data_IF_821843419456
#
_entry.id   IF_821843419456
#
_cell.length_a   1.000
_cell.length_b   1.000
_cell.length_c   1.000
_cell.angle_alpha   90.00
_cell.angle_beta   90.00
_cell.angle_gamma   90.00
#
_symmetry.space_group_name_H-M   'P 1'
#
loop_
_entity.id
_entity.type
_entity.pdbx_description
1 polymer ?
#
# COMPACT_ATOMS: atom_id res chain seq x y z
N UNK A 1 -32.14 14.20 -8.87
CA UNK A 1 -32.13 14.45 -7.43
C UNK A 1 -31.21 13.57 -6.65
N UNK A 2 -31.00 12.77 -6.59
CA UNK A 2 -30.02 11.90 -6.28
C UNK A 2 -28.59 11.96 -6.42
N UNK A 3 -28.22 12.11 -7.15
CA UNK A 3 -27.13 13.18 -7.58
C UNK A 3 -26.71 14.20 -6.54
N UNK A 4 -27.63 15.33 -6.29
CA UNK A 4 -27.38 16.36 -5.53
C UNK A 4 -27.56 16.03 -3.85
N UNK A 5 -28.27 15.05 -3.71
CA UNK A 5 -28.24 14.79 -2.06
C UNK A 5 -27.03 14.34 -2.10
N UNK A 6 -26.21 13.55 -2.90
CA UNK A 6 -25.21 12.39 -2.62
C UNK A 6 -23.40 13.83 -2.48
N UNK A 7 -24.34 14.78 -3.05
CA UNK A 7 -23.10 15.87 -2.75
C UNK A 7 -22.91 16.46 -1.59
N UNK A 8 -24.34 16.51 -1.01
CA UNK A 8 -23.65 16.96 0.17
C UNK A 8 -22.57 16.35 1.55
N UNK A 9 -21.98 17.17 2.23
CA UNK A 9 -20.92 16.47 2.72
C UNK A 9 -21.40 15.33 3.82
N UNK A 10 -22.69 15.49 4.45
CA UNK A 10 -22.80 15.07 5.35
C UNK A 10 -23.42 13.70 5.17
N UNK A 11 -23.56 13.39 3.53
CA UNK A 11 -24.03 12.26 3.44
C UNK A 11 -23.15 11.76 2.51
N UNK A 12 -21.88 12.17 2.19
CA UNK A 12 -20.88 11.73 1.92
C UNK A 12 -19.75 10.73 3.25
N UNK A 13 -20.22 11.34 4.34
CA UNK A 13 -19.46 11.03 5.80
C UNK A 13 -19.95 9.99 5.65
N UNK A 14 -21.52 9.33 6.01
CA UNK A 14 -22.17 8.70 6.33
C UNK A 14 -21.97 7.08 5.38
N UNK A 15 -22.01 7.69 3.88
CA UNK A 15 -21.76 6.92 2.93
C UNK A 15 -20.32 5.82 3.10
N UNK A 16 -19.41 7.08 3.24
CA UNK A 16 -17.76 6.61 3.96
C UNK A 16 -17.75 5.65 5.08
N UNK A 17 -18.52 5.45 6.64
CA UNK A 17 -18.54 5.42 7.12
C UNK A 17 -19.16 3.94 7.25
N UNK A 18 -20.03 3.91 6.67
CA UNK A 18 -20.98 2.62 6.26
C UNK A 18 -20.18 1.94 5.34
N UNK A 19 -19.81 2.53 4.15
CA UNK A 19 -18.87 1.80 3.26
C UNK A 19 -17.22 1.10 4.18
N UNK A 20 -16.96 1.83 4.76
CA UNK A 20 -15.55 1.12 5.51
C UNK A 20 -16.03 0.44 6.78
N UNK A 21 -17.24 0.33 7.50
CA UNK A 21 -17.92 -0.83 8.35
C UNK A 21 -17.79 -1.93 7.16
N UNK A 22 -18.51 -1.85 5.92
CA UNK A 22 -18.74 -2.98 5.54
C UNK A 22 -17.38 -3.67 5.08
N UNK A 23 -16.97 -3.19 4.36
CA UNK A 23 -15.36 -3.31 3.63
C UNK A 23 -14.48 -4.11 5.22
N UNK A 24 -14.51 -3.73 6.29
CA UNK A 24 -13.90 -4.48 7.54
C UNK A 24 -14.37 -5.36 8.22
N UNK A 25 -16.18 -5.86 7.60
CA UNK A 25 -16.48 -7.10 8.39
C UNK A 25 -16.01 -8.05 6.94
N UNK A 26 -16.27 -7.50 5.87
CA UNK A 26 -15.66 -8.74 4.68
C UNK A 26 -13.79 -8.81 5.09
N UNK A 27 -13.09 -7.83 5.04
CA UNK A 27 -11.90 -7.93 5.10
C UNK A 27 -11.63 -9.45 6.25
N UNK A 28 -12.51 -9.06 7.66
CA UNK A 28 -12.41 -9.85 8.34
C UNK A 28 -13.14 -11.77 8.46
N UNK A 29 -14.19 -11.42 7.13
CA UNK A 29 -14.69 -13.01 7.23
C UNK A 29 -13.66 -13.88 6.01
N UNK A 30 -12.67 -13.02 5.20
CA UNK A 30 -11.95 -13.47 4.35
C UNK A 30 -10.35 -13.68 5.04
N UNK A 31 -10.65 -13.48 6.23
CA UNK A 31 -8.49 -13.42 7.35
C UNK A 31 -8.13 -12.63 6.97
N UNK A 32 -8.21 -11.17 6.40
CA UNK A 32 -7.41 -10.64 6.09
C UNK A 32 -6.79 -9.71 7.34
N UNK A 33 -5.55 -9.27 7.20
CA UNK A 33 -5.57 -8.64 8.84
C UNK A 33 -5.52 -7.05 8.35
N UNK A 34 -6.46 -6.18 9.18
CA UNK A 34 -6.60 -5.15 9.00
C UNK A 34 -5.73 -4.15 9.83
N UNK A 35 -5.43 -2.92 9.00
CA UNK A 35 -4.04 -1.87 9.66
C UNK A 35 -4.45 -1.27 10.73
N UNK A 36 -5.82 -1.51 11.33
CA UNK A 36 -5.60 -1.28 12.83
C UNK A 36 -5.19 -2.66 13.71
N UNK A 37 -5.43 -3.76 13.45
CA UNK A 37 -4.44 -4.70 13.92
C UNK A 37 -3.05 -5.19 13.81
N UNK A 38 -2.73 -4.11 12.93
CA UNK A 38 -1.28 -4.51 12.49
C UNK A 38 -0.41 -4.30 13.39
N UNK A 39 0.06 -5.01 13.77
CA UNK A 39 1.59 -5.15 14.68
C UNK A 39 2.57 -3.96 14.39
N UNK A 40 2.66 -2.93 14.24
CA UNK A 40 3.38 -2.26 13.60
C UNK A 40 5.13 -2.21 15.10
N UNK A 41 5.38 -2.38 16.02
CA UNK A 41 6.19 -2.70 16.81
C UNK A 41 7.49 -3.84 16.31
N UNK A 42 6.36 -4.49 15.77
CA UNK A 42 7.14 -6.01 14.58
C UNK A 42 8.42 -5.25 13.66
N UNK A 43 7.78 -4.16 13.09
CA UNK A 43 8.02 -3.75 12.33
C UNK A 43 8.91 -2.06 12.04
N UNK A 44 8.55 -1.86 13.06
CA UNK A 44 9.10 -0.28 13.68
C UNK A 44 10.28 -0.42 14.36
N UNK A 45 11.65 0.28 13.77
CA UNK A 45 12.95 0.49 13.94
C UNK A 45 13.19 1.59 14.24
N UNK A 46 12.76 2.54 14.07
CA UNK A 46 12.97 4.09 14.22
C UNK A 46 11.83 5.23 14.33
N UNK A 47 12.06 6.10 14.93
CA UNK A 47 11.20 7.29 14.93
C UNK A 47 10.96 8.11 14.18
N UNK A 48 11.74 7.69 12.77
CA UNK A 48 11.34 8.67 12.23
C UNK A 48 10.80 7.73 10.58
N UNK A 49 9.85 7.97 10.17
CA UNK A 49 9.30 7.29 8.77
C UNK A 49 9.26 8.32 7.49
N UNK A 50 10.52 7.67 6.43
CA UNK A 50 10.34 8.19 5.37
C UNK A 50 9.35 7.55 4.50
N UNK A 51 8.74 8.62 3.69
CA UNK A 51 7.56 8.42 2.70
C UNK A 51 8.35 8.49 1.23
N UNK A 52 8.07 7.46 0.57
CA UNK A 52 9.09 7.02 -0.23
C UNK A 52 7.93 7.48 -1.91
N UNK A 53 7.98 8.36 -2.17
CA UNK A 53 7.16 8.37 -3.77
C UNK A 53 7.95 8.29 -4.41
N UNK A 54 7.04 8.16 -5.68
CA UNK A 54 8.41 8.02 -7.24
C UNK A 54 8.04 8.90 -7.89
N UNK A 55 8.39 9.90 -7.40
CA UNK A 55 8.38 11.72 -7.96
C UNK A 55 10.22 11.49 -8.80
N UNK A 56 10.48 12.54 -9.77
CA UNK A 56 11.54 12.04 -10.41
C UNK A 56 12.94 13.04 -8.97
N UNK A 57 12.45 13.76 -8.13
CA UNK A 57 13.58 13.86 -6.98
C UNK A 57 14.45 12.90 -6.42
N UNK A 58 13.74 11.19 -6.55
CA UNK A 58 14.18 10.46 -6.34
C UNK A 58 15.32 10.09 -6.66
N UNK A 59 15.03 10.06 -7.96
CA UNK A 59 16.57 9.97 -9.10
C UNK A 59 18.22 10.61 -8.60
N UNK A 60 17.27 12.12 -7.95
CA UNK A 60 18.59 12.67 -7.62
C UNK A 60 19.36 12.65 -6.20
N UNK A 61 18.59 11.80 -5.45
CA UNK A 61 19.52 10.96 -4.18
C UNK A 61 20.92 10.34 -4.25
N UNK A 62 21.50 10.68 -3.37
CA UNK A 62 23.46 10.52 -3.34
C UNK A 62 23.27 9.02 -2.50
N UNK A 63 24.33 8.63 -2.75
CA UNK A 63 24.55 7.24 -1.97
C UNK A 63 24.28 7.59 -1.02
N UNK A 64 24.75 8.99 -0.20
CA UNK A 64 24.84 9.32 1.42
C UNK A 64 22.82 9.68 1.77
N UNK A 65 22.33 10.29 1.23
CA UNK A 65 20.87 10.13 1.14
C UNK A 65 20.17 8.67 1.68
N UNK A 66 20.43 7.87 1.01
CA UNK A 66 20.20 6.28 0.95
C UNK A 66 20.96 6.66 1.71
N UNK A 67 21.95 6.22 2.43
CA UNK A 67 22.82 5.52 3.95
C UNK A 67 22.13 6.15 5.27
N UNK A 68 21.48 7.07 4.76
CA UNK A 68 20.83 8.06 5.81
C UNK A 68 18.87 7.42 6.04
N UNK A 69 18.47 7.09 4.93
CA UNK A 69 17.12 6.59 4.57
C UNK A 69 17.59 4.95 4.84
N UNK A 70 18.14 4.59 4.82
CA UNK A 70 18.39 2.96 5.41
C UNK A 70 18.37 2.78 6.94
N UNK A 71 18.60 3.89 8.10
CA UNK A 71 18.92 3.90 9.15
C UNK A 71 17.52 4.06 10.10
N UNK A 72 16.57 4.11 9.25
CA UNK A 72 15.30 4.57 9.48
C UNK A 72 14.03 3.91 8.78
N UNK A 73 12.94 3.97 9.32
CA UNK A 73 11.78 3.38 8.26
C UNK A 73 11.36 3.60 7.38
N UNK A 74 11.02 3.36 6.43
CA UNK A 74 10.49 3.68 5.32
C UNK A 74 9.32 3.03 4.40
N UNK A 75 8.54 3.86 3.99
CA UNK A 75 6.97 3.59 3.28
C UNK A 75 7.12 3.36 1.74
N UNK A 76 7.32 3.11 0.93
CA UNK A 76 6.71 2.83 -0.75
C UNK A 76 5.59 3.38 -0.99
N UNK A 77 5.64 3.52 -2.23
CA UNK A 77 4.05 3.58 -2.93
C UNK A 77 4.29 3.33 -4.15
N UNK A 78 3.11 2.56 -4.56
CA UNK A 78 3.03 2.28 -5.68
C UNK A 78 3.99 1.98 -6.99
N UNK A 79 4.12 2.73 -7.86
CA UNK A 79 5.61 2.64 -8.39
C UNK A 79 6.90 2.44 -7.76
N UNK A 80 6.79 2.95 -6.40
CA UNK A 80 8.11 2.52 -5.89
C UNK A 80 8.74 1.07 -6.14
N UNK A 81 8.13 -0.22 -6.22
CA UNK A 81 8.48 -1.54 -6.41
C UNK A 81 9.77 -1.54 -7.58
N UNK A 82 9.90 -0.22 -8.75
CA UNK A 82 10.55 -0.40 -9.71
C UNK A 82 12.05 0.24 -9.31
N UNK A 83 12.09 0.78 -7.88
CA UNK A 83 13.35 1.09 -7.28
C UNK A 83 14.17 -0.17 -6.67
N UNK A 84 15.39 -0.13 -6.60
CA UNK A 84 15.84 -1.25 -6.15
C UNK A 84 16.21 -0.80 -4.38
N UNK A 85 15.76 -0.16 -4.08
CA UNK A 85 16.20 0.40 -2.58
C UNK A 85 14.18 -0.72 -2.09
N UNK A 86 14.33 -1.32 -1.33
CA UNK A 86 13.46 -1.95 -0.37
C UNK A 86 13.50 -1.64 0.69
N UNK A 87 11.82 -0.75 0.76
CA UNK A 87 11.40 -0.02 2.33
C UNK A 87 11.11 -1.05 3.37
N UNK A 88 10.54 -0.38 4.51
CA UNK A 88 10.27 -1.50 5.80
C UNK A 88 8.53 -1.66 5.44
N UNK A 89 7.75 -0.93 4.67
CA UNK A 89 6.45 -0.87 4.48
C UNK A 89 6.34 -0.93 3.15
N UNK A 90 5.26 -1.14 2.28
CA UNK A 90 5.04 -0.79 0.93
C UNK A 90 3.27 -1.12 0.98
N UNK A 91 3.03 -0.04 0.25
CA UNK A 91 1.76 0.93 0.09
C UNK A 91 1.36 0.60 -1.43
N UNK A 92 0.27 -0.31 -1.71
CA UNK A 92 -0.33 -0.20 -3.11
C UNK A 92 -1.70 0.12 -3.12
N UNK A 93 -1.97 1.08 -4.37
CA UNK A 93 -3.15 1.42 -4.76
C UNK A 93 -3.35 0.18 -6.27
N UNK A 94 -4.63 -0.37 -6.37
CA UNK A 94 -4.35 -1.38 -7.00
C UNK A 94 -5.72 -0.95 -7.85
N UNK A 95 -5.54 0.46 -9.05
CA UNK A 95 -6.10 0.22 -9.99
C UNK A 95 -6.36 -0.72 -10.91
N UNK A 96 -7.89 -0.97 -11.33
CA UNK A 96 -8.19 -2.16 -12.25
C UNK A 96 -8.12 -1.95 -13.62
N UNK A 97 -7.16 -2.67 -13.77
CA UNK A 97 -6.80 -3.18 -15.29
C UNK A 97 -6.36 -1.59 -15.99
N UNK A 98 -4.92 -1.73 -15.62
CA UNK A 98 -4.02 -0.80 -16.54
C UNK A 98 -2.54 -1.86 -16.54
N UNK A 99 -2.16 -1.68 -17.74
CA UNK A 99 -0.71 -2.04 -17.82
C UNK A 99 0.27 -1.88 -16.72
N UNK A 100 0.03 -0.41 -16.29
CA UNK A 100 1.26 -0.01 -15.36
C UNK A 100 1.45 -1.11 -14.01
N UNK A 101 -0.24 -1.33 -13.57
CA UNK A 101 -0.04 -2.04 -12.56
C UNK A 101 0.38 -3.79 -12.93
N UNK A 102 -0.19 -4.14 -13.87
CA UNK A 102 0.45 -5.58 -14.78
C UNK A 102 2.06 -5.91 -14.08
N UNK A 103 2.31 -4.24 -15.02
CA UNK A 103 4.24 -4.16 -14.86
C UNK A 103 4.39 -4.19 -12.94
N UNK A 104 4.03 -3.17 -12.55
CA UNK A 104 4.22 -3.53 -10.78
C UNK A 104 3.98 -4.93 -10.63
N UNK A 105 3.26 -5.47 -10.74
CA UNK A 105 2.95 -7.14 -10.28
C UNK A 105 4.49 -8.00 -10.74
N UNK A 106 4.40 -8.06 -12.12
CA UNK A 106 5.16 -8.28 -12.61
C UNK A 106 6.61 -8.48 -11.85
N UNK A 107 7.29 -6.88 -11.63
CA UNK A 107 8.46 -6.61 -10.66
C UNK A 107 8.39 -6.99 -9.39
N UNK A 108 7.24 -7.20 -8.86
CA UNK A 108 7.02 -7.61 -7.83
C UNK A 108 7.17 -9.21 -7.81
N UNK A 109 6.77 -10.33 -8.53
CA UNK A 109 7.09 -11.66 -8.43
C UNK A 109 8.47 -11.67 -8.69
N UNK A 110 8.92 -10.75 -9.81
CA UNK A 110 11.12 -11.09 -9.47
C UNK A 110 11.39 -10.70 -8.67
N UNK A 111 11.09 -10.01 -7.69
CA UNK A 111 11.85 -9.08 -6.65
C UNK A 111 10.92 -10.09 -5.02
N UNK A 112 10.38 -11.18 -5.23
CA UNK A 112 9.81 -11.86 -4.50
C UNK A 112 10.49 -11.65 -3.31
N UNK A 113 11.66 -12.57 -3.05
CA UNK A 113 12.66 -12.87 -2.11
C UNK A 113 12.91 -11.11 -1.13
N UNK A 114 13.21 -10.47 -2.20
CA UNK A 114 13.56 -9.01 -1.11
C UNK A 114 12.31 -8.52 -0.75
N UNK A 115 10.86 -8.86 -0.87
CA UNK A 115 9.36 -8.24 -0.54
C UNK A 115 9.07 -9.41 0.33
N UNK A 116 9.20 -10.34 0.73
CA UNK A 116 8.60 -11.55 1.21
C UNK A 116 8.47 -11.42 2.72
N UNK A 117 9.45 -10.37 3.55
CA UNK A 117 9.05 -9.84 4.77
C UNK A 117 8.23 -8.48 4.77
N UNK A 118 8.08 -7.96 3.62
CA UNK A 118 7.91 -6.67 4.03
C UNK A 118 6.15 -6.10 3.90
N UNK A 119 5.66 -5.81 5.04
CA UNK A 119 4.62 -5.49 5.24
C UNK A 119 4.06 -5.00 4.11
N UNK A 120 2.83 -5.68 3.17
CA UNK A 120 2.22 -4.75 2.21
C UNK A 120 0.44 -3.93 3.08
N UNK A 121 0.58 -3.01 2.50
CA UNK A 121 -0.65 -1.89 2.93
C UNK A 121 -1.60 -1.94 1.38
N UNK A 122 -2.39 -2.79 1.55
CA UNK A 122 -3.71 -2.46 0.31
C UNK A 122 -4.80 -1.89 0.56
N UNK A 123 -5.40 -1.45 -0.62
CA UNK A 123 -6.85 -0.75 -0.02
C UNK A 123 -7.82 -1.65 -0.74
N UNK A 124 -8.45 -2.32 0.45
CA UNK A 124 -9.19 -3.70 0.49
C UNK A 124 -10.19 -3.80 -0.89
N UNK A 125 -11.02 -2.26 -1.08
CA UNK A 125 -11.93 -2.40 -2.13
C UNK A 125 -11.51 -2.66 -3.52
N UNK A 126 -9.87 -2.50 -3.59
CA UNK A 126 -9.26 -3.40 -4.98
C UNK A 126 -8.80 -4.37 -4.41
N UNK A 127 -8.52 -5.04 -3.08
CA UNK A 127 -7.89 -6.20 -3.11
C UNK A 127 -8.55 -7.37 -3.44
N UNK A 128 -10.10 -7.21 -3.13
CA UNK A 128 -11.43 -8.21 -3.84
C UNK A 128 -11.03 -8.60 -4.86
N UNK A 129 -11.15 -7.33 -5.83
CA UNK A 129 -10.69 -7.66 -7.46
C UNK A 129 -9.79 -8.26 -7.97
N UNK A 130 -8.24 -8.11 -7.05
CA UNK A 130 -6.91 -8.28 -7.55
C UNK A 130 -6.62 -9.46 -6.90
N UNK A 131 -6.99 -10.04 -5.91
CA UNK A 131 -6.34 -11.07 -4.95
C UNK A 131 -6.04 -11.95 -6.15
N UNK A 132 -5.88 -12.67 -7.44
CA UNK A 132 -5.54 -13.53 -8.22
C UNK A 132 -4.19 -13.24 -8.66
N UNK A 133 -3.72 -11.66 -8.26
CA UNK A 133 -2.61 -10.99 -8.56
C UNK A 133 -1.28 -10.94 -7.46
N UNK A 134 -1.59 -11.19 -6.24
CA UNK A 134 -0.59 -10.95 -5.41
C UNK A 134 -0.23 -12.48 -5.39
N UNK A 135 1.28 -12.60 -5.20
CA UNK A 135 1.91 -14.07 -4.88
C UNK A 135 1.21 -14.95 -3.43
N UNK A 136 0.78 -15.76 -3.26
CA UNK A 136 0.57 -17.09 -2.33
C UNK A 136 0.81 -16.15 -0.90
N UNK A 137 1.91 -15.80 -0.60
CA UNK A 137 3.03 -15.69 0.44
C UNK A 137 2.35 -13.93 0.84
N UNK A 138 1.20 -13.15 0.09
CA UNK A 138 1.50 -11.93 0.83
C UNK A 138 0.23 -11.82 1.41
#
# INVERSE_FOLDING_TARGET
>A
MLKKLYNQSGVRVLHGIFEARYLRRQGKKEGLNLIDSLNTDKYKTSDTLFILGSGYSIAKLTKEHWSYVKKHDSIGFNSWVFNDFIPTYYCMETPMKSLHFNAMIDELNRKHDLYEEVPFIIQYQHFLKSANFFPDSC
#
